data_IF_824636901330
#
_entry.id   IF_824636901330
#
_cell.length_a   1.000
_cell.length_b   1.000
_cell.length_c   1.000
_cell.angle_alpha   90.00
_cell.angle_beta   90.00
_cell.angle_gamma   90.00
#
_symmetry.space_group_name_H-M   'P 1'
#
loop_
_entity.id
_entity.type
_entity.pdbx_description
1 polymer ?
#
# COMPACT_ATOMS: atom_id res chain seq x y z
N UNK A 1 16.76 7.45 10.76
CA UNK A 1 17.87 8.21 9.84
C UNK A 1 17.06 8.91 8.77
N UNK A 2 16.97 10.35 9.01
CA UNK A 2 16.73 11.27 8.02
C UNK A 2 17.07 11.03 6.76
N UNK A 3 16.74 10.86 5.37
CA UNK A 3 17.41 10.63 4.33
C UNK A 3 16.55 10.30 3.23
N UNK A 4 17.02 11.18 2.21
CA UNK A 4 16.05 11.70 0.77
C UNK A 4 16.94 10.57 0.02
N UNK A 5 16.26 9.51 -0.87
CA UNK A 5 17.18 8.63 -1.65
C UNK A 5 16.35 8.93 -3.14
N UNK A 6 17.25 9.64 -4.07
CA UNK A 6 16.55 9.61 -5.71
C UNK A 6 17.40 8.13 -6.84
N UNK A 7 16.15 7.94 -7.10
CA UNK A 7 16.28 7.31 -8.66
C UNK A 7 17.08 5.96 -8.41
N UNK A 8 16.70 4.79 -7.78
CA UNK A 8 17.56 3.49 -7.32
C UNK A 8 16.64 2.25 -8.26
N UNK A 9 17.58 1.39 -9.05
CA UNK A 9 17.30 0.66 -9.27
C UNK A 9 17.89 -0.73 -8.60
N UNK A 10 17.18 -1.61 -7.99
CA UNK A 10 17.65 -2.35 -6.74
C UNK A 10 17.14 -3.69 -6.73
N UNK A 11 17.82 -4.67 -6.55
CA UNK A 11 17.34 -6.03 -6.46
C UNK A 11 16.91 -6.29 -4.98
N UNK A 12 17.64 -6.25 -4.29
CA UNK A 12 17.18 -5.94 -2.71
C UNK A 12 16.92 -5.12 -2.31
N UNK A 13 16.23 -4.12 -1.02
CA UNK A 13 16.43 -3.40 -0.54
C UNK A 13 16.00 -3.60 1.09
N UNK A 14 16.65 -2.76 2.15
CA UNK A 14 16.27 -3.46 3.54
C UNK A 14 16.88 -2.13 4.09
N UNK A 15 15.71 -1.86 4.85
CA UNK A 15 15.97 -0.27 5.30
C UNK A 15 15.56 -0.52 6.88
N UNK A 16 16.32 0.19 7.74
CA UNK A 16 16.33 -0.16 9.15
C UNK A 16 14.56 1.19 9.33
N UNK A 17 14.76 1.23 10.56
CA UNK A 17 13.28 2.54 11.00
C UNK A 17 13.98 4.22 10.28
N UNK A 18 13.36 4.49 9.56
CA UNK A 18 13.58 5.69 8.69
C UNK A 18 12.18 6.59 8.88
N UNK A 19 12.92 8.14 8.88
CA UNK A 19 12.02 9.33 8.45
C UNK A 19 12.35 9.72 7.33
N UNK A 20 11.18 9.85 6.21
CA UNK A 20 11.71 10.82 5.13
C UNK A 20 10.88 10.24 4.18
N UNK A 21 11.55 10.92 2.35
CA UNK A 21 10.78 10.81 1.57
C UNK A 21 11.47 9.62 1.07
N UNK A 22 11.29 8.71 -0.41
CA UNK A 22 11.85 7.63 -1.37
C UNK A 22 11.13 8.43 -1.90
N UNK A 23 11.64 8.56 -3.30
CA UNK A 23 11.56 9.28 -4.58
C UNK A 23 12.02 8.44 -5.74
N UNK A 24 10.96 7.77 -6.80
CA UNK A 24 11.51 7.17 -7.84
C UNK A 24 12.42 5.60 -7.51
N UNK A 25 11.77 4.54 -7.38
CA UNK A 25 12.52 3.68 -7.45
C UNK A 25 12.00 2.28 -7.93
N UNK A 26 13.02 1.52 -8.88
CA UNK A 26 12.40 0.26 -9.57
C UNK A 26 13.05 -0.87 -8.48
N UNK A 27 12.08 -1.73 -7.67
CA UNK A 27 12.17 -2.60 -6.53
C UNK A 27 11.87 -4.18 -7.29
N UNK A 28 13.01 -5.02 -6.80
CA UNK A 28 12.70 -6.62 -6.48
C UNK A 28 11.78 -6.90 -5.95
N UNK A 29 12.61 -6.70 -4.28
CA UNK A 29 12.10 -6.79 -3.48
C UNK A 29 12.95 -5.57 -1.88
N UNK A 30 11.47 -5.22 -1.31
CA UNK A 30 11.57 -4.02 -0.84
C UNK A 30 10.94 -4.71 0.63
N UNK A 31 12.27 -4.50 1.88
CA UNK A 31 12.17 -4.22 3.58
C UNK A 31 11.97 -3.36 4.09
N UNK A 32 11.07 -2.70 4.87
CA UNK A 32 11.44 -1.67 5.59
C UNK A 32 10.77 -2.25 7.03
N UNK A 33 11.32 -1.63 8.41
CA UNK A 33 11.22 -1.76 9.54
C UNK A 33 10.61 0.06 9.70
N UNK A 34 9.90 0.19 10.63
CA UNK A 34 9.06 0.75 11.08
C UNK A 34 9.45 2.12 9.91
N UNK A 35 8.47 2.85 9.04
CA UNK A 35 8.99 3.91 8.59
C UNK A 35 7.72 5.01 8.78
N UNK A 36 8.08 6.19 9.04
CA UNK A 36 7.06 7.22 9.08
C UNK A 36 7.50 8.04 7.86
N UNK A 37 6.95 8.24 6.72
CA UNK A 37 7.14 9.17 5.84
C UNK A 37 6.37 9.06 4.14
N UNK A 38 6.94 9.51 3.21
CA UNK A 38 6.04 9.31 2.05
C UNK A 38 7.25 8.36 0.90
N UNK A 39 6.28 7.56 -0.02
CA UNK A 39 6.68 6.90 -1.16
C UNK A 39 6.34 7.63 -2.33
N UNK A 40 7.41 8.22 -3.41
CA UNK A 40 6.80 8.24 -4.25
C UNK A 40 7.16 7.96 -5.52
N UNK A 41 5.95 7.59 -6.44
CA UNK A 41 6.68 6.98 -7.81
C UNK A 41 7.74 5.44 -7.94
N UNK A 42 6.86 4.76 -7.48
CA UNK A 42 7.55 3.44 -7.05
C UNK A 42 6.91 2.12 -8.14
N UNK A 43 7.51 1.32 -8.50
CA UNK A 43 7.86 -0.14 -9.35
C UNK A 43 8.20 -0.99 -8.43
N UNK A 44 7.72 -1.74 -7.51
CA UNK A 44 7.88 -2.56 -6.30
C UNK A 44 7.60 -4.26 -6.88
N UNK A 45 8.01 -5.22 -7.36
CA UNK A 45 7.95 -7.01 -7.72
C UNK A 45 7.02 -6.84 -5.86
N UNK A 46 7.88 -6.94 -4.76
CA UNK A 46 7.35 -7.06 -3.61
C UNK A 46 7.77 -6.15 -2.61
N UNK A 47 6.85 -5.93 -1.95
CA UNK A 47 6.97 -4.88 -1.20
C UNK A 47 6.41 -5.47 0.63
N UNK A 48 7.18 -5.42 1.36
CA UNK A 48 6.94 -5.56 2.92
C UNK A 48 7.17 -4.55 3.75
N UNK A 49 6.05 -3.86 4.52
CA UNK A 49 6.63 -2.86 5.72
C UNK A 49 5.60 -3.89 6.39
N UNK A 50 7.07 -3.66 7.63
CA UNK A 50 6.55 -3.57 9.20
C UNK A 50 6.56 -1.69 9.64
N UNK A 51 5.67 -1.62 11.01
CA UNK A 51 4.76 -0.80 10.65
C UNK A 51 4.62 0.84 9.50
N UNK A 52 3.92 0.96 8.94
CA UNK A 52 3.92 2.37 8.54
C UNK A 52 2.80 3.18 8.82
N UNK A 53 3.61 4.49 9.08
CA UNK A 53 2.85 5.86 9.24
C UNK A 53 3.66 6.84 7.69
N UNK A 54 2.55 6.80 6.85
CA UNK A 54 2.51 7.74 5.72
C UNK A 54 1.56 7.93 4.79
N UNK A 55 2.51 8.38 3.45
CA UNK A 55 1.37 7.99 1.98
C UNK A 55 2.54 7.54 1.23
N UNK A 56 1.71 6.68 0.35
CA UNK A 56 2.04 6.44 -1.08
C UNK A 56 1.19 6.63 -2.23
N UNK A 57 2.37 7.63 -3.05
CA UNK A 57 1.33 8.34 -4.20
C UNK A 57 2.13 7.46 -5.57
N UNK A 58 1.34 7.05 -6.37
CA UNK A 58 1.71 6.66 -7.85
C UNK A 58 2.34 5.51 -7.41
N UNK A 59 1.92 4.47 -7.07
CA UNK A 59 2.50 3.05 -7.01
C UNK A 59 1.94 2.10 -8.01
N UNK A 60 3.08 1.33 -8.74
CA UNK A 60 2.68 -0.11 -9.38
C UNK A 60 3.15 -1.16 -8.10
N UNK A 61 2.21 -1.97 -7.60
CA UNK A 61 3.20 -3.12 -6.98
C UNK A 61 2.24 -4.42 -7.08
N UNK A 62 3.22 -5.26 -7.13
CA UNK A 62 3.02 -6.65 -8.07
C UNK A 62 2.50 -7.42 -6.13
N UNK A 63 2.62 -7.09 -5.59
CA UNK A 63 2.71 -7.83 -3.93
C UNK A 63 2.75 -7.05 -3.14
N UNK A 64 2.19 -6.59 -2.41
CA UNK A 64 1.70 -5.66 -1.06
C UNK A 64 1.83 -6.14 0.25
N UNK A 65 2.50 -6.24 1.03
CA UNK A 65 1.81 -6.53 2.43
C UNK A 65 2.42 -5.67 3.61
N UNK A 66 1.64 -5.46 4.83
CA UNK A 66 1.95 -4.26 5.28
C UNK A 66 1.00 -4.49 6.45
N UNK A 67 1.67 -4.11 7.47
CA UNK A 67 1.66 -4.70 8.93
C UNK A 67 1.87 -3.72 10.19
N UNK A 68 0.76 -3.25 10.65
CA UNK A 68 -0.17 -2.05 10.53
C UNK A 68 0.33 -0.86 9.08
N UNK A 69 -0.83 -0.29 8.81
CA UNK A 69 -0.72 0.83 8.02
C UNK A 69 -1.75 1.90 9.11
N UNK A 70 -1.06 3.21 8.74
CA UNK A 70 -1.83 4.38 9.48
C UNK A 70 -0.94 5.34 7.76
N UNK A 71 -2.56 6.22 7.24
CA UNK A 71 -2.18 6.87 6.12
C UNK A 71 -3.25 6.67 5.13
N UNK A 72 -2.54 7.31 3.72
CA UNK A 72 -3.07 7.27 2.38
C UNK A 72 -2.54 6.53 1.65
N UNK A 73 -3.13 5.86 0.46
CA UNK A 73 -2.24 5.66 -1.07
C UNK A 73 -3.28 6.51 -2.02
N UNK A 74 -2.55 7.07 -2.62
CA UNK A 74 -2.93 7.79 -3.71
C UNK A 74 -2.34 7.21 -5.29
N UNK A 75 -3.61 6.74 -5.92
CA UNK A 75 -3.42 6.32 -7.54
C UNK A 75 -2.20 5.05 -7.62
N UNK A 76 -2.84 4.19 -6.95
CA UNK A 76 -2.44 2.73 -6.66
C UNK A 76 -2.69 1.68 -7.72
N UNK A 77 -1.83 0.85 -8.32
CA UNK A 77 -1.89 -0.11 -8.83
C UNK A 77 -1.71 -0.97 -8.17
N UNK A 78 -2.61 -2.68 -7.78
CA UNK A 78 -2.20 -2.87 -6.70
C UNK A 78 -2.69 -5.05 -7.29
N UNK A 79 -1.79 -5.67 -7.63
CA UNK A 79 -1.87 -7.36 -8.21
C UNK A 79 -2.48 -7.99 -6.89
N UNK A 80 -1.74 -7.70 -5.65
CA UNK A 80 -2.26 -8.74 -4.66
C UNK A 80 -1.56 -7.42 -3.27
N UNK A 81 -2.69 -7.07 -2.51
CA UNK A 81 -2.77 -6.97 -1.52
C UNK A 81 -3.02 -7.30 -0.37
N UNK A 82 -2.67 -7.15 0.30
CA UNK A 82 -2.49 -7.95 1.98
C UNK A 82 -2.31 -6.81 3.09
N UNK A 83 -2.99 -6.80 3.88
CA UNK A 83 -2.92 -5.26 4.79
C UNK A 83 -3.90 -5.99 6.01
N UNK A 84 -3.29 -6.01 7.53
CA UNK A 84 -3.51 -6.42 8.93
C UNK A 84 -3.07 -5.19 9.50
N UNK A 85 -4.25 -4.57 10.15
CA UNK A 85 -5.23 -3.65 10.18
C UNK A 85 -5.02 -2.41 9.44
N UNK A 86 -5.83 -1.28 8.92
CA UNK A 86 -5.63 -0.29 7.85
C UNK A 86 -6.48 1.07 8.53
N UNK A 87 -5.52 1.65 8.90
CA UNK A 87 -6.21 3.13 9.26
C UNK A 87 -5.88 4.57 8.52
N UNK A 88 -6.87 4.97 7.18
CA UNK A 88 -6.03 6.09 6.19
C UNK A 88 -7.47 5.74 5.29
N UNK A 89 -6.89 6.31 4.28
CA UNK A 89 -7.78 6.41 2.87
C UNK A 89 -6.83 5.60 1.82
N UNK A 90 -7.75 4.94 0.61
CA UNK A 90 -7.47 5.06 -0.51
C UNK A 90 -7.84 5.69 -1.60
N UNK A 91 -7.42 6.48 -2.40
CA UNK A 91 -8.28 7.07 -3.32
C UNK A 91 -7.00 6.41 -4.87
N UNK A 92 -8.09 6.11 -6.03
CA UNK A 92 -8.17 5.99 -6.98
C UNK A 92 -7.24 4.79 -7.43
N UNK A 93 -7.51 3.61 -6.46
CA UNK A 93 -6.92 2.21 -5.98
C UNK A 93 -7.28 0.88 -7.22
N UNK A 94 -6.32 0.48 -8.37
CA UNK A 94 -7.26 -0.43 -8.75
C UNK A 94 -6.25 -2.31 -8.43
N UNK A 95 -7.01 -3.19 -7.49
CA UNK A 95 -6.91 -3.78 -7.07
C UNK A 95 -7.16 -5.30 -7.82
N UNK A 96 -6.68 -5.88 -8.18
CA UNK A 96 -7.14 -7.32 -8.63
C UNK A 96 -7.08 -8.31 -7.09
N UNK A 97 -6.23 -8.22 -6.16
CA UNK A 97 -6.89 -9.10 -5.43
C UNK A 97 -6.70 -8.82 -3.96
N UNK A 98 -7.49 -8.33 -3.51
CA UNK A 98 -7.61 -7.65 -1.75
C UNK A 98 -8.01 -8.23 -0.99
N UNK A 99 -7.18 -8.35 0.09
CA UNK A 99 -7.73 -8.84 1.40
C UNK A 99 -6.92 -7.95 2.54
N UNK A 100 -8.05 -7.40 3.33
CA UNK A 100 -7.76 -6.70 4.12
C UNK A 100 -8.18 -7.22 5.84
N UNK A 101 -7.58 -7.21 6.34
CA UNK A 101 -8.70 -7.78 8.32
C UNK A 101 -8.55 -5.75 8.72
N UNK A 102 -9.00 -5.82 9.55
CA UNK A 102 -10.08 -4.45 9.93
C UNK A 102 -9.54 -2.95 9.42
N UNK A 103 -10.19 -2.25 8.42
CA UNK A 103 -10.48 -1.37 7.95
C UNK A 103 -11.13 -0.02 8.81
N UNK A 104 -10.52 0.75 9.15
CA UNK A 104 -10.80 2.37 9.60
C UNK A 104 -10.78 3.34 8.57
N UNK A 105 -11.53 3.68 7.87
CA UNK A 105 -11.00 4.34 6.74
C UNK A 105 -12.03 4.98 5.58
N UNK A 106 -11.47 6.16 4.84
CA UNK A 106 -12.05 5.97 3.20
C UNK A 106 -11.64 5.24 1.76
N UNK A 107 -12.77 4.79 1.37
CA UNK A 107 -12.29 4.59 -0.13
C UNK A 107 -13.11 5.49 -1.12
N UNK A 108 -12.48 5.91 -1.99
CA UNK A 108 -12.42 6.93 -3.07
C UNK A 108 -12.15 6.00 -4.72
N UNK A 109 -13.16 6.03 -5.23
CA UNK A 109 -13.02 5.38 -6.53
C UNK A 109 -11.99 4.15 -6.51
N UNK A 110 -12.52 3.12 -6.35
CA UNK A 110 -12.02 1.68 -6.28
C UNK A 110 -12.33 0.75 -6.88
N UNK A 111 -11.30 -0.09 -7.60
CA UNK A 111 -11.89 -0.80 -8.66
C UNK A 111 -11.18 -2.26 -7.84
N UNK A 112 -11.94 -3.09 -7.65
CA UNK A 112 -11.14 -4.17 -7.36
C UNK A 112 -12.15 -5.69 -7.62
N UNK A 113 -11.12 -6.59 -8.32
CA UNK A 113 -11.31 -8.19 -9.07
C UNK A 113 -11.74 -8.99 -8.01
N UNK A 114 -11.60 -9.07 -6.91
CA UNK A 114 -11.38 -10.18 -6.00
C UNK A 114 -11.18 -9.73 -4.68
N UNK A 115 -12.03 -9.88 -3.84
CA UNK A 115 -12.37 -8.94 -2.74
C UNK A 115 -12.33 -10.11 -1.55
N UNK A 116 -11.92 -9.71 -0.04
CA UNK A 116 -12.07 -10.85 1.01
C UNK A 116 -11.79 -9.51 2.20
N UNK A 117 -12.65 -8.86 2.78
CA UNK A 117 -12.35 -7.95 3.78
C UNK A 117 -13.37 -8.57 5.40
N UNK A 118 -12.55 -8.50 6.26
CA UNK A 118 -12.81 -8.51 7.56
C UNK A 118 -13.60 -7.42 8.39
N UNK A 119 -14.26 -7.00 9.08
CA UNK A 119 -14.70 -5.78 9.35
C UNK A 119 -14.50 -3.87 8.51
N UNK A 120 -15.50 -3.73 7.94
CA UNK A 120 -14.83 -2.07 7.54
C UNK A 120 -15.91 -1.24 8.49
N UNK A 121 -14.66 -0.20 9.02
CA UNK A 121 -15.82 1.00 9.28
C UNK A 121 -15.17 2.44 8.64
N UNK A 122 -16.50 3.02 7.89
CA UNK A 122 -15.90 4.33 7.55
C UNK A 122 -16.82 4.41 6.21
N UNK A 123 -15.83 5.29 5.39
CA UNK A 123 -17.27 6.06 4.11
C UNK A 123 -16.59 4.99 2.85
N UNK A 124 -17.43 4.70 1.98
CA UNK A 124 -17.35 4.68 0.71
C UNK A 124 -17.99 5.63 -0.75
N UNK A 125 -17.31 6.05 -1.52
CA UNK A 125 -17.51 6.69 -2.25
C UNK A 125 -18.37 5.72 -3.57
N UNK A 126 -17.19 5.30 -4.43
CA UNK A 126 -17.92 4.83 -5.75
C UNK A 126 -15.94 3.65 -5.92
N UNK A 127 -17.07 2.38 -5.30
CA UNK A 127 -16.62 1.40 -5.42
C UNK A 127 -16.91 0.14 -6.14
N UNK A 128 -16.37 -0.07 -6.95
CA UNK A 128 -16.83 -1.47 -7.94
C UNK A 128 -16.11 -2.67 -7.78
N UNK A 129 -16.61 -3.79 -7.76
CA UNK A 129 -16.47 -5.00 -7.30
C UNK A 129 -16.68 -5.48 -8.14
N UNK A 130 -15.48 -6.53 -9.14
CA UNK A 130 -16.17 -7.16 -10.28
C UNK A 130 -16.19 -8.53 -10.02
N UNK A 131 -15.45 -9.47 -8.82
CA UNK A 131 -16.03 -10.75 -8.07
C UNK A 131 -15.84 -10.65 -6.72
N UNK A 132 -17.08 -10.92 -6.09
CA UNK A 132 -16.98 -11.04 -4.38
C UNK A 132 -16.79 -12.72 -4.15
N UNK A 133 -16.05 -13.12 -3.12
CA UNK A 133 -15.51 -14.21 -2.96
C UNK A 133 -16.14 -14.11 -1.11
N UNK A 134 -17.47 -14.89 -0.62
CA UNK A 134 -18.04 -14.78 0.51
C UNK A 134 -17.08 -15.20 1.24
N UNK A 135 -16.98 -14.88 2.62
CA UNK A 135 -16.13 -15.71 3.81
C UNK A 135 -17.38 -16.66 4.77
#
# INVERSE_FOLDING_TARGET
>A
MCGQLDTVTIWRFRVAPMYGQLDTVTIWRFRVEPMCGQLDTVTIWRFRVEPMCGQLDTVTIWRFRVEPMCGQLDTVTIWRFRVEPMYGQLDSVTIWRFRVEPMCGQLDTVTIWRFRIEPMYGHLDTVTIIMEVQS
#
